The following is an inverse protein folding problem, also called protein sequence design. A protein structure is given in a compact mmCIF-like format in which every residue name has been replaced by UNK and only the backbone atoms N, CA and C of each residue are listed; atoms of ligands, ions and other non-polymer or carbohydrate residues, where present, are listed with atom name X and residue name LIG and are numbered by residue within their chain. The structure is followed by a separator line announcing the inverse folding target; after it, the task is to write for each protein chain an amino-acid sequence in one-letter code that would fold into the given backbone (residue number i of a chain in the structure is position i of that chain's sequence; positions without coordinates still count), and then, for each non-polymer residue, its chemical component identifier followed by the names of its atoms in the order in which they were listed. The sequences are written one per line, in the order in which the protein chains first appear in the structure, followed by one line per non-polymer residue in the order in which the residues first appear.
data_IF_917846718181
#
_entry.id   IF_917846718181
#
_cell.length_a   1.000
_cell.length_b   1.000
_cell.length_c   1.000
_cell.angle_alpha   90.00
_cell.angle_beta   90.00
_cell.angle_gamma   90.00
#
_symmetry.space_group_name_H-M   'P 1'
#
loop_
_entity.id
_entity.type
_entity.pdbx_description
1 polymer ?
#
# COMPACT_ATOMS: atom_id res chain seq x y z
N UNK A 1 45.54 -23.26 2.78
CA UNK A 1 45.20 -24.41 2.07
C UNK A 1 44.60 -25.43 2.72
N UNK A 2 42.76 -25.14 3.05
CA UNK A 2 42.23 -25.93 3.53
C UNK A 2 40.23 -25.46 3.67
N UNK A 3 40.02 -24.98 2.31
CA UNK A 3 38.48 -24.84 2.16
C UNK A 3 38.20 -25.41 3.39
N UNK A 4 36.83 -24.38 4.13
CA UNK A 4 35.90 -25.41 5.14
C UNK A 4 34.61 -25.49 4.08
N UNK A 5 34.54 -26.34 3.25
CA UNK A 5 33.08 -26.73 2.50
C UNK A 5 31.80 -26.82 3.70
N UNK A 6 31.42 -25.82 3.26
CA UNK A 6 29.51 -25.97 4.09
C UNK A 6 28.89 -27.03 3.70
N UNK A 7 28.20 -28.20 4.26
CA UNK A 7 27.71 -28.89 4.02
C UNK A 7 26.68 -28.72 4.05
N UNK A 8 25.84 -28.84 2.35
CA UNK A 8 24.96 -28.82 1.46
C UNK A 8 24.46 -30.24 1.48
N UNK A 9 23.52 -30.69 2.20
CA UNK A 9 22.49 -31.72 1.98
C UNK A 9 21.81 -32.24 3.68
N UNK A 10 20.76 -32.27 3.71
CA UNK A 10 19.44 -32.68 3.97
C UNK A 10 18.31 -32.13 3.34
N UNK A 11 18.13 -31.97 1.95
CA UNK A 11 17.12 -31.44 2.00
C UNK A 11 16.15 -32.68 1.75
N UNK A 12 15.70 -32.90 2.72
CA UNK A 12 13.81 -34.38 2.22
C UNK A 12 13.65 -33.66 1.52
N UNK A 13 14.07 -34.32 -0.09
CA UNK A 13 12.68 -34.27 -1.42
C UNK A 13 11.65 -34.90 -0.87
N UNK A 14 10.49 -33.64 -0.03
CA UNK A 14 9.16 -33.99 -0.01
C UNK A 14 8.77 -33.81 -1.36
N UNK A 15 7.72 -34.53 -1.99
CA UNK A 15 7.55 -34.03 -3.20
C UNK A 15 6.00 -33.78 -2.53
N UNK A 16 6.15 -32.33 -2.62
CA UNK A 16 5.15 -31.84 -2.17
C UNK A 16 3.90 -31.32 -2.75
N UNK A 17 2.92 -32.11 -2.33
CA UNK A 17 1.06 -31.72 -3.43
C UNK A 17 0.57 -30.78 -2.40
N UNK A 18 0.96 -29.08 -2.55
CA UNK A 18 -0.05 -28.31 -1.72
C UNK A 18 -1.55 -28.09 -2.87
N UNK A 19 -2.57 -28.56 -2.04
CA UNK A 19 -3.76 -28.40 -3.04
C UNK A 19 -4.42 -27.34 -2.44
N UNK A 20 -3.42 -26.10 -3.26
CA UNK A 20 -3.73 -25.33 -2.85
C UNK A 20 -5.18 -24.42 -3.66
N UNK A 21 -6.27 -24.09 -2.95
CA UNK A 21 -7.68 -23.19 -4.40
C UNK A 21 -6.95 -22.55 -5.05
N UNK A 22 -6.00 -22.02 -5.66
CA UNK A 22 -5.06 -20.88 -6.43
C UNK A 22 -3.92 -21.81 -7.27
N UNK A 23 -3.91 -21.61 -8.43
CA UNK A 23 -2.50 -22.02 -9.18
C UNK A 23 -1.68 -20.91 -9.01
N UNK A 24 -0.74 -21.35 -7.95
CA UNK A 24 0.37 -19.81 -8.19
C UNK A 24 1.28 -20.38 -9.13
N UNK A 25 1.84 -19.18 -9.71
CA UNK A 25 3.13 -19.10 -10.65
C UNK A 25 4.62 -19.97 -10.12
N UNK A 26 4.75 -20.57 -10.85
CA UNK A 26 5.57 -21.54 -10.49
C UNK A 26 6.98 -21.21 -9.81
N UNK A 27 7.19 -19.75 -10.36
CA UNK A 27 8.21 -18.76 -9.91
C UNK A 27 8.08 -18.17 -8.20
N UNK A 28 7.01 -18.38 -7.60
CA UNK A 28 6.44 -17.68 -6.52
C UNK A 28 6.67 -18.80 -5.66
N UNK A 29 6.32 -20.21 -6.04
CA UNK A 29 5.85 -21.58 -5.02
C UNK A 29 6.80 -21.59 -4.17
N UNK A 30 8.43 -21.58 -4.19
CA UNK A 30 9.43 -21.66 -3.42
C UNK A 30 9.13 -20.89 -2.23
N UNK A 31 9.02 -19.34 -2.07
CA UNK A 31 9.02 -18.96 -1.17
C UNK A 31 7.97 -18.16 -0.31
N UNK A 32 6.52 -18.85 -1.37
CA UNK A 32 5.33 -19.02 -0.82
C UNK A 32 5.44 -20.28 0.21
N UNK A 33 5.98 -21.85 -0.43
CA UNK A 33 6.15 -22.47 0.76
C UNK A 33 6.56 -22.18 1.84
N UNK A 34 8.39 -22.15 1.94
CA UNK A 34 8.82 -21.19 2.99
C UNK A 34 8.51 -20.08 3.98
N UNK A 35 7.60 -19.09 3.69
CA UNK A 35 6.91 -18.22 4.25
C UNK A 35 5.91 -18.99 5.23
N UNK A 36 4.72 -20.18 4.65
CA UNK A 36 3.66 -20.48 4.94
C UNK A 36 4.47 -21.45 6.08
N UNK A 37 5.96 -21.94 6.33
CA UNK A 37 6.47 -22.99 6.61
C UNK A 37 6.64 -22.11 8.22
N UNK A 38 7.55 -20.94 7.47
CA UNK A 38 7.74 -19.95 8.80
C UNK A 38 6.91 -19.47 9.76
N UNK A 39 5.76 -18.99 8.89
CA UNK A 39 4.91 -18.81 9.86
C UNK A 39 3.75 -19.62 10.77
N UNK A 40 3.75 -21.04 10.60
CA UNK A 40 3.28 -22.38 11.52
C UNK A 40 4.13 -22.58 12.49
N UNK A 41 5.50 -22.46 12.43
CA UNK A 41 6.99 -22.02 13.28
C UNK A 41 6.61 -21.02 14.32
N UNK A 42 5.74 -19.85 14.07
CA UNK A 42 5.95 -18.26 15.15
C UNK A 42 4.44 -18.24 15.74
N UNK A 43 3.56 -19.87 15.19
CA UNK A 43 1.99 -19.92 15.71
C UNK A 43 2.00 -19.92 17.64
N UNK A 44 3.15 -20.28 17.88
CA UNK A 44 3.41 -20.23 19.51
C UNK A 44 4.22 -19.33 20.16
N UNK A 45 4.26 -18.38 19.25
CA UNK A 45 5.13 -16.80 19.59
C UNK A 45 4.63 -16.26 20.13
N UNK A 46 4.49 -14.98 21.17
CA UNK A 46 4.21 -14.40 22.01
C UNK A 46 3.73 -12.92 21.77
N UNK A 47 4.35 -13.09 20.22
CA UNK A 47 4.39 -11.73 19.47
C UNK A 47 3.45 -12.02 18.12
N UNK A 48 3.20 -13.24 18.38
CA UNK A 48 1.87 -13.84 16.96
C UNK A 48 0.63 -13.47 17.30
N UNK A 49 0.29 -12.78 16.05
CA UNK A 49 -0.69 -12.11 15.52
C UNK A 49 -1.85 -13.56 15.67
N UNK A 50 -2.51 -14.01 16.20
CA UNK A 50 -2.87 -15.58 16.38
C UNK A 50 -4.17 -15.33 15.51
N UNK A 51 -4.73 -13.80 15.21
CA UNK A 51 -6.24 -13.62 14.26
C UNK A 51 -5.68 -13.64 12.99
N UNK A 52 -4.72 -12.75 13.01
CA UNK A 52 -4.08 -12.90 11.09
C UNK A 52 -3.44 -14.41 10.68
N UNK A 53 -2.98 -15.04 11.85
CA UNK A 53 -2.18 -16.55 11.55
C UNK A 53 -3.55 -17.52 11.02
N UNK A 54 -4.38 -17.20 11.86
CA UNK A 54 -6.01 -18.41 11.84
C UNK A 54 -6.48 -17.84 10.12
N UNK A 55 -6.05 -17.01 9.86
CA UNK A 55 -6.94 -16.21 8.68
C UNK A 55 -5.98 -16.89 7.13
N UNK A 56 -4.44 -16.79 7.53
CA UNK A 56 -3.49 -17.29 6.38
C UNK A 56 -3.48 -18.73 6.70
N UNK A 57 -3.84 -19.12 7.28
CA UNK A 57 -3.95 -20.91 7.74
C UNK A 57 -5.09 -21.40 6.82
N UNK A 58 -6.32 -20.51 7.06
CA UNK A 58 -7.35 -20.95 6.41
C UNK A 58 -7.64 -20.59 4.86
N UNK A 59 -6.59 -19.87 4.21
CA UNK A 59 -6.39 -19.34 2.56
C UNK A 59 -5.29 -20.08 1.68
N UNK A 60 -4.42 -20.39 2.99
CA UNK A 60 -3.37 -21.35 2.60
C UNK A 60 -2.81 -22.75 3.51
N UNK A 61 -3.88 -23.49 3.19
CA UNK A 61 -3.75 -24.48 4.51
C UNK A 61 -2.84 -25.71 3.39
N UNK A 62 -1.48 -25.95 5.00
CA UNK A 62 -0.40 -26.70 4.62
C UNK A 62 -1.45 -28.44 4.19
N UNK A 63 -0.46 -29.25 3.56
CA UNK A 63 -0.84 -30.36 3.84
C UNK A 63 -0.29 -31.07 4.97
N UNK A 64 -1.36 -32.27 5.56
CA UNK A 64 -1.38 -32.32 6.91
C UNK A 64 0.14 -32.93 7.28
N UNK A 65 0.70 -33.81 6.14
CA UNK A 65 2.04 -34.36 6.12
C UNK A 65 3.16 -33.33 6.21
N UNK A 66 2.73 -32.14 5.98
CA UNK A 66 4.31 -31.23 6.70
C UNK A 66 4.03 -30.82 7.67
N UNK A 67 2.52 -30.41 8.21
CA UNK A 67 2.21 -29.57 9.69
C UNK A 67 2.93 -31.27 11.02
N UNK A 68 2.42 -32.18 10.41
CA UNK A 68 3.15 -33.46 11.43
C UNK A 68 4.63 -33.11 11.19
N UNK A 69 5.48 -33.20 9.97
CA UNK A 69 6.67 -33.10 10.01
C UNK A 69 7.19 -32.09 10.87
N UNK A 70 6.69 -30.58 10.64
CA UNK A 70 6.98 -29.44 11.40
C UNK A 70 6.76 -29.79 12.80
N UNK A 71 5.98 -30.91 13.03
CA UNK A 71 5.95 -30.95 14.91
C UNK A 71 6.66 -31.51 15.27
N UNK A 72 6.76 -32.65 14.56
CA UNK A 72 8.28 -33.44 14.98
C UNK A 72 9.36 -32.82 15.15
N UNK A 73 9.88 -31.43 14.22
CA UNK A 73 10.92 -31.05 14.70
C UNK A 73 11.16 -29.92 16.02
N UNK A 74 10.41 -29.93 16.82
CA UNK A 74 10.66 -29.11 18.15
C UNK A 74 11.60 -30.28 19.04
N UNK A 75 13.04 -30.08 18.42
CA UNK A 75 14.31 -30.83 18.88
C UNK A 75 14.00 -30.17 20.31
N UNK A 76 13.89 -31.01 21.18
CA UNK A 76 14.14 -30.58 23.16
C UNK A 76 15.55 -30.55 22.91
N UNK A 77 16.11 -29.32 23.05
CA UNK A 77 17.33 -28.98 23.70
C UNK A 77 17.05 -29.16 25.41
N UNK A 78 17.17 -30.26 25.84
CA UNK A 78 17.89 -30.19 27.46
C UNK A 78 18.66 -29.22 27.64
N UNK A 79 18.54 -27.84 28.11
CA UNK A 79 19.58 -26.69 28.76
C UNK A 79 19.68 -27.82 30.31
N UNK A 80 20.70 -28.78 30.42
CA UNK A 80 21.09 -28.63 32.21
C UNK A 80 21.44 -27.46 32.39
N UNK A 81 20.82 -27.26 33.73
CA UNK A 81 21.02 -26.16 34.99
C UNK A 81 22.90 -25.55 34.36
N UNK A 82 22.67 -24.97 34.65
CA UNK A 82 24.14 -24.06 34.99
C UNK A 82 23.97 -22.35 35.79
N UNK A 83 24.17 -22.61 37.00
CA UNK A 83 23.89 -21.19 38.08
C UNK A 83 24.79 -20.17 37.28
N UNK A 84 23.99 -18.68 36.85
CA UNK A 84 24.91 -17.70 37.08
C UNK A 84 23.83 -16.71 37.26
N UNK A 85 23.21 -15.69 38.51
CA UNK A 85 22.55 -15.34 38.18
C UNK A 85 23.42 -13.46 38.23
N UNK A 86 22.98 -13.00 37.22
CA UNK A 86 22.84 -11.25 37.26
C UNK A 86 21.39 -10.62 36.66
N UNK A 87 20.89 -10.40 38.42
CA UNK A 87 19.78 -9.65 38.36
C UNK A 87 19.66 -8.44 37.05
N UNK A 88 18.83 -8.35 36.04
CA UNK A 88 18.86 -7.10 35.39
C UNK A 88 17.78 -6.13 36.12
N UNK A 89 17.57 -5.08 35.92
CA UNK A 89 16.73 -3.95 36.33
C UNK A 89 15.54 -3.88 35.91
N UNK A 90 14.73 -3.66 37.11
CA UNK A 90 13.34 -3.31 36.94
C UNK A 90 12.75 -1.95 36.55
N UNK A 91 12.92 -1.54 34.87
CA UNK A 91 12.69 -0.64 34.54
C UNK A 91 11.12 -0.42 34.28
N UNK A 92 10.08 0.16 35.32
CA UNK A 92 9.20 0.52 35.37
C UNK A 92 9.14 2.16 34.93
N UNK A 93 8.87 2.45 33.74
CA UNK A 93 8.75 3.98 33.21
C UNK A 93 8.37 3.66 31.55
N UNK A 94 7.48 3.36 31.06
CA UNK A 94 6.42 3.44 29.71
C UNK A 94 5.55 3.73 29.70
N UNK A 95 4.67 4.78 30.35
CA UNK A 95 3.43 4.55 30.28
C UNK A 95 3.18 6.30 29.60
N UNK A 96 3.85 7.02 28.43
CA UNK A 96 3.85 7.97 28.00
C UNK A 96 4.62 7.85 26.52
N UNK A 97 4.95 6.98 25.90
CA UNK A 97 5.32 6.68 24.51
C UNK A 97 4.26 6.19 23.57
N UNK A 98 2.98 5.44 24.51
CA UNK A 98 2.41 4.32 23.53
C UNK A 98 1.28 5.59 22.88
N UNK A 99 0.46 6.52 23.47
CA UNK A 99 -0.56 7.64 23.09
C UNK A 99 0.32 8.05 21.41
N UNK A 100 1.78 8.54 21.45
CA UNK A 100 1.66 9.19 20.46
C UNK A 100 2.21 8.50 19.14
N UNK A 101 2.63 7.27 19.57
CA UNK A 101 3.01 5.90 18.27
C UNK A 101 1.60 5.26 17.78
N UNK A 102 0.28 5.26 18.48
CA UNK A 102 -0.75 4.55 18.56
C UNK A 102 -1.74 5.57 17.46
N UNK A 103 -1.39 6.94 17.43
CA UNK A 103 -1.95 7.92 16.27
C UNK A 103 -1.29 8.34 15.15
N UNK A 104 0.08 7.99 15.24
CA UNK A 104 0.86 7.97 13.67
C UNK A 104 0.57 6.01 13.23
N UNK A 105 1.02 5.47 13.73
CA UNK A 105 0.79 3.84 12.91
C UNK A 105 -0.48 3.80 12.43
N UNK A 106 -1.97 4.20 13.42
CA UNK A 106 -3.22 3.80 12.50
C UNK A 106 -3.46 5.15 11.78
N UNK A 107 -2.42 5.98 11.53
CA UNK A 107 -3.21 7.06 10.72
C UNK A 107 -1.85 6.64 9.30
N UNK A 108 -0.86 5.76 9.18
CA UNK A 108 -0.16 5.43 8.17
C UNK A 108 -1.22 4.18 7.81
N UNK A 109 -1.08 2.86 8.55
CA UNK A 109 -1.35 1.63 7.99
C UNK A 109 -3.23 1.77 6.30
N UNK A 110 -4.09 2.96 7.07
CA UNK A 110 -4.74 2.95 6.21
C UNK A 110 -4.33 3.71 4.95
N UNK A 111 -4.19 5.22 4.75
CA UNK A 111 -3.33 5.64 3.76
C UNK A 111 -2.86 4.53 3.17
N UNK A 112 -2.08 3.37 3.00
CA UNK A 112 -1.31 2.62 1.98
C UNK A 112 -2.23 1.94 1.17
N UNK A 113 -3.62 1.12 2.36
CA UNK A 113 -4.41 0.45 1.68
C UNK A 113 -5.50 1.00 0.16
N UNK A 114 -5.42 2.45 0.24
CA UNK A 114 -6.25 3.19 -0.99
C UNK A 114 -5.78 3.04 -1.75
N UNK A 115 -4.51 3.55 -1.71
CA UNK A 115 -3.32 4.00 -2.64
C UNK A 115 -2.68 2.93 -3.42
N UNK A 116 -2.59 1.60 -2.67
CA UNK A 116 -2.29 0.30 -3.22
C UNK A 116 -3.97 -0.40 -4.39
N UNK A 117 -4.29 0.03 -3.72
CA UNK A 117 -5.85 -0.29 -4.27
C UNK A 117 -6.23 0.33 -5.59
N UNK A 118 -6.00 1.40 -5.59
CA UNK A 118 -5.94 2.41 -6.99
C UNK A 118 -5.97 1.61 -8.02
N UNK A 119 -4.29 1.93 -7.91
CA UNK A 119 -3.08 1.38 -8.37
C UNK A 119 -3.02 0.05 -8.88
N UNK A 120 -3.14 -0.49 -7.83
CA UNK A 120 -3.26 -1.95 -8.70
C UNK A 120 -4.51 -2.77 -9.79
N UNK A 121 -5.40 -1.89 -9.03
CA UNK A 121 -6.54 -2.02 -10.07
C UNK A 121 -6.49 -1.21 -11.85
N UNK A 122 -5.78 -0.03 -11.87
CA UNK A 122 -5.83 0.51 -12.87
C UNK A 122 -4.57 -0.22 -13.77
N UNK A 123 -3.82 -0.73 -13.08
CA UNK A 123 -2.44 -1.62 -13.42
C UNK A 123 -3.23 -3.20 -14.22
N UNK A 124 -3.57 -3.74 -13.27
CA UNK A 124 -4.04 -4.93 -13.62
C UNK A 124 -5.98 -4.70 -15.21
N UNK A 125 -6.36 -4.53 -14.54
CA UNK A 125 -8.08 -3.95 -15.18
C UNK A 125 -8.21 -2.74 -15.86
N UNK A 126 -7.21 -1.76 -15.66
CA UNK A 126 -7.36 -0.38 -16.31
C UNK A 126 -9.11 0.53 -15.65
N UNK A 127 -9.39 -0.16 -14.63
CA UNK A 127 -10.80 0.25 -13.98
C UNK A 127 -10.57 0.26 -12.27
N UNK A 128 -11.39 1.18 -11.33
CA UNK A 128 -11.50 0.92 -10.20
C UNK A 128 -12.83 0.59 -9.92
N UNK A 129 -13.20 -0.91 -8.74
CA UNK A 129 -13.79 -1.31 -9.00
C UNK A 129 -14.73 -0.59 -7.70
N UNK A 130 -16.27 -0.70 -7.90
CA UNK A 130 -17.09 -0.23 -7.38
C UNK A 130 -17.07 -0.48 -5.21
N UNK A 131 -16.40 -1.27 -5.31
CA UNK A 131 -15.95 -1.30 -3.55
C UNK A 131 -14.48 -0.72 -3.65
N UNK A 132 -13.85 -0.15 -4.27
CA UNK A 132 -12.53 0.52 -3.73
C UNK A 132 -12.72 1.94 -4.07
N UNK A 133 -13.88 2.28 -4.92
CA UNK A 133 -14.84 3.91 -4.79
C UNK A 133 -15.20 4.18 -3.83
N UNK A 134 -15.63 2.82 -3.01
CA UNK A 134 -16.86 3.16 -1.60
C UNK A 134 -15.75 3.03 -0.58
N UNK A 135 -14.63 2.21 -0.67
CA UNK A 135 -13.40 2.84 0.23
C UNK A 135 -13.29 4.36 0.09
N UNK A 136 -12.54 5.02 -1.06
CA UNK A 136 -12.56 6.12 -1.85
C UNK A 136 -13.38 7.11 -1.10
N UNK A 137 -14.74 7.11 -0.89
CA UNK A 137 -15.97 7.61 -0.65
C UNK A 137 -16.18 8.04 0.96
N UNK A 138 -15.93 6.69 1.60
CA UNK A 138 -15.61 6.75 3.17
C UNK A 138 -14.80 7.27 3.54
N UNK A 139 -13.70 7.58 2.81
CA UNK A 139 -12.02 8.08 3.17
C UNK A 139 -11.89 9.67 3.46
N UNK A 140 -11.44 9.80 4.65
CA UNK A 140 -11.35 11.11 4.92
C UNK A 140 -10.52 11.77 4.33
N UNK A 141 -10.97 13.41 3.78
CA UNK A 141 -10.62 13.98 2.78
C UNK A 141 -9.41 14.33 2.61
N UNK A 142 -8.91 14.45 3.82
CA UNK A 142 -7.54 15.09 3.82
C UNK A 142 -6.24 13.83 3.96
N UNK A 143 -6.85 12.66 4.01
CA UNK A 143 -6.19 11.03 4.19
C UNK A 143 -5.98 11.38 2.28
N UNK A 144 -7.48 11.00 1.51
CA UNK A 144 -7.56 10.90 0.44
C UNK A 144 -6.64 11.96 -0.41
N UNK A 145 -6.51 13.17 0.06
CA UNK A 145 -5.25 13.93 -0.81
C UNK A 145 -4.28 13.39 -0.70
N UNK A 146 -3.73 13.30 0.64
CA UNK A 146 -2.20 12.30 0.52
C UNK A 146 -2.26 11.19 -0.68
N UNK A 147 -3.41 10.13 -0.15
CA UNK A 147 -2.98 9.22 -1.11
C UNK A 147 -2.95 9.10 -2.74
N UNK A 148 -3.64 10.67 -3.34
CA UNK A 148 -3.89 10.91 -4.66
C UNK A 148 -2.71 11.46 -4.84
N UNK A 149 -2.15 12.22 -3.67
CA UNK A 149 -0.81 13.22 -4.01
C UNK A 149 0.61 11.76 -4.17
N UNK A 150 0.56 10.98 -3.71
CA UNK A 150 1.47 10.18 -3.93
C UNK A 150 1.69 9.25 -5.26
N UNK A 151 -0.10 8.72 -5.71
CA UNK A 151 -0.39 8.67 -7.52
C UNK A 151 -0.24 9.22 -8.02
N UNK A 152 -0.27 10.68 -7.97
CA UNK A 152 0.93 11.50 -9.22
C UNK A 152 1.33 11.36 -9.67
N UNK A 153 2.97 11.07 -9.38
CA UNK A 153 3.74 10.62 -9.71
C UNK A 153 4.12 9.41 -10.34
N UNK A 154 3.21 8.40 -9.71
CA UNK A 154 3.07 7.05 -10.00
C UNK A 154 2.05 6.56 -11.09
N UNK A 155 0.92 7.79 -11.62
CA UNK A 155 -0.13 7.39 -12.43
C UNK A 155 0.16 7.91 -13.47
N UNK A 156 0.42 7.63 -14.79
CA UNK A 156 0.48 7.72 -15.93
C UNK A 156 -0.78 8.27 -16.63
N UNK A 157 -0.97 9.01 -17.64
CA UNK A 157 -1.72 10.04 -18.12
C UNK A 157 -3.12 9.01 -18.20
N UNK A 158 -3.15 8.02 -18.93
CA UNK A 158 -3.91 6.96 -18.83
C UNK A 158 -4.98 6.45 -17.64
N UNK A 159 -4.16 5.96 -16.95
CA UNK A 159 -4.02 5.44 -15.36
C UNK A 159 -5.20 6.87 -14.77
N UNK A 160 -4.84 7.96 -15.01
CA UNK A 160 -5.62 8.91 -14.66
C UNK A 160 -7.21 9.53 -15.43
N UNK A 161 -7.44 9.07 -16.41
CA UNK A 161 -8.12 8.85 -17.17
C UNK A 161 -9.28 7.76 -16.86
N UNK A 162 -8.41 6.99 -16.43
CA UNK A 162 -9.00 5.63 -16.32
C UNK A 162 -9.77 5.53 -14.98
N UNK A 163 -9.01 6.35 -13.76
CA UNK A 163 -9.71 6.93 -12.52
C UNK A 163 -10.81 7.53 -12.41
N UNK A 164 -10.29 8.66 -13.13
CA UNK A 164 -11.96 9.78 -13.59
C UNK A 164 -13.16 9.18 -13.57
N UNK A 165 -13.14 8.24 -15.12
CA UNK A 165 -14.03 7.59 -15.42
C UNK A 165 -14.28 6.60 -14.72
N UNK A 166 -14.31 6.09 -13.87
CA UNK A 166 -14.85 5.27 -12.65
C UNK A 166 -15.72 5.80 -11.67
N UNK A 167 -14.46 7.36 -11.14
CA UNK A 167 -15.35 8.11 -10.46
C UNK A 167 -16.30 8.81 -11.18
N UNK A 168 -16.85 9.22 -12.07
CA UNK A 168 -17.75 9.71 -12.36
C UNK A 168 -18.80 8.37 -12.39
N UNK A 169 -18.78 7.14 -13.14
CA UNK A 169 -19.17 5.95 -13.26
C UNK A 169 -19.87 5.58 -11.90
N UNK A 170 -19.23 5.96 -11.00
CA UNK A 170 -19.97 5.22 -9.86
C UNK A 170 -20.30 6.38 -8.77
N UNK A 171 -20.46 7.49 -9.36
CA UNK A 171 -21.17 9.12 -8.73
C UNK A 171 -20.53 9.10 -7.67
N UNK A 172 -19.13 9.44 -7.46
CA UNK A 172 -18.09 9.82 -6.32
C UNK A 172 -19.22 11.63 -5.77
N UNK A 173 -18.83 11.81 -4.79
CA UNK A 173 -19.40 13.44 -4.09
C UNK A 173 -18.38 14.06 -4.97
N UNK A 174 -18.95 15.02 -4.62
CA UNK A 174 -18.04 16.44 -4.94
C UNK A 174 -16.91 16.86 -4.64
N UNK A 175 -16.79 16.65 -3.22
CA UNK A 175 -15.53 16.62 -2.46
C UNK A 175 -14.50 15.65 -2.97
N UNK A 176 -14.62 14.27 -3.47
CA UNK A 176 -13.83 13.53 -4.09
C UNK A 176 -13.56 13.72 -5.31
N UNK A 177 -14.37 14.56 -5.69
CA UNK A 177 -13.52 14.96 -7.60
C UNK A 177 -12.72 16.72 -7.08
N UNK A 178 -13.23 16.88 -6.27
CA UNK A 178 -12.35 18.26 -5.46
C UNK A 178 -11.36 18.02 -5.63
N UNK A 179 -10.89 16.92 -4.88
CA UNK A 179 -9.60 16.49 -4.73
C UNK A 179 -8.92 15.55 -5.50
N UNK A 180 -9.55 15.07 -6.27
CA UNK A 180 -8.96 14.40 -7.69
C UNK A 180 -8.74 15.70 -8.48
N UNK A 181 -9.08 16.80 -8.94
CA UNK A 181 -9.06 17.65 -9.46
C UNK A 181 -8.00 18.08 -9.41
N UNK A 182 -7.99 18.86 -8.44
CA UNK A 182 -6.72 19.28 -7.58
C UNK A 182 -5.33 18.78 -7.51
N UNK A 183 -5.80 17.69 -7.32
CA UNK A 183 -3.99 16.46 -7.00
C UNK A 183 -3.59 16.09 -8.96
N UNK A 184 -4.60 15.49 -8.88
CA UNK A 184 -3.81 14.29 -9.87
C UNK A 184 -4.62 15.23 -11.77
N UNK A 185 -5.63 15.49 -11.43
CA UNK A 185 -5.97 15.95 -13.26
C UNK A 185 -5.12 17.34 -13.20
N UNK A 186 -5.37 18.53 -12.48
CA UNK A 186 -4.72 19.39 -12.65
C UNK A 186 -2.97 19.30 -12.78
N UNK A 187 -2.47 19.12 -12.69
CA UNK A 187 -0.90 18.13 -12.55
C UNK A 187 -0.89 17.26 -14.03
N UNK A 188 -1.27 16.54 -14.31
CA UNK A 188 -1.61 16.11 -15.91
C UNK A 188 -1.53 17.39 -16.61
N UNK A 189 -3.16 17.93 -16.89
CA UNK A 189 -3.62 19.30 -17.85
C UNK A 189 -2.24 20.33 -17.82
N UNK A 190 -1.47 20.33 -17.05
CA UNK A 190 -0.32 21.45 -16.72
C UNK A 190 0.92 20.78 -17.66
N UNK A 191 0.47 19.18 -18.02
CA UNK A 191 1.66 18.33 -18.27
C UNK A 191 1.71 18.42 -19.80
N UNK A 192 0.57 18.16 -20.45
CA UNK A 192 -0.03 17.84 -21.64
C UNK A 192 -1.21 17.88 -22.03
N UNK A 193 -1.84 18.92 -23.21
CA UNK A 193 -3.38 18.57 -23.52
C UNK A 193 -4.11 17.28 -24.03
N UNK A 194 -5.15 16.84 -23.77
CA UNK A 194 -5.50 15.66 -24.37
C UNK A 194 -7.41 15.83 -24.22
N UNK A 195 -7.59 15.23 -25.78
CA UNK A 195 -9.15 15.51 -25.98
C UNK A 195 -9.72 14.05 -24.84
N UNK A 196 -9.03 12.93 -24.27
CA UNK A 196 -9.68 12.40 -23.20
C UNK A 196 -9.57 13.21 -22.34
N UNK A 197 -9.03 13.84 -21.54
CA UNK A 197 -8.63 14.47 -20.66
C UNK A 197 -10.03 15.51 -20.60
N UNK A 198 -10.10 16.37 -21.70
CA UNK A 198 -11.47 17.74 -22.33
C UNK A 198 -12.57 16.67 -21.85
N UNK A 199 -12.73 15.70 -22.77
CA UNK A 199 -14.19 14.92 -22.31
C UNK A 199 -14.17 14.50 -21.57
N UNK A 200 -13.33 13.96 -20.46
CA UNK A 200 -13.66 13.46 -18.74
C UNK A 200 -13.95 14.90 -18.07
N UNK A 201 -13.47 15.94 -17.68
CA UNK A 201 -13.61 17.56 -17.61
C UNK A 201 -15.01 17.67 -17.74
N UNK A 202 -15.91 17.79 -19.39
CA UNK A 202 -16.82 17.62 -19.63
C UNK A 202 -17.75 16.83 -19.01
N UNK A 203 -17.35 15.37 -18.61
CA UNK A 203 -18.39 14.60 -17.83
C UNK A 203 -18.45 15.10 -16.36
N UNK A 204 -17.30 15.10 -15.83
CA UNK A 204 -16.99 15.50 -14.46
C UNK A 204 -17.97 16.87 -14.05
N UNK A 205 -18.15 18.06 -14.50
CA UNK A 205 -18.83 19.34 -14.84
C UNK A 205 -20.52 19.38 -15.22
N UNK A 206 -20.69 18.23 -15.81
CA UNK A 206 -21.65 18.05 -15.80
C UNK A 206 -22.68 17.21 -14.71
N UNK A 207 -21.86 16.21 -14.02
CA UNK A 207 -21.71 15.64 -13.22
C UNK A 207 -22.24 16.83 -11.76
N UNK A 208 -21.36 17.37 -11.39
CA UNK A 208 -20.58 17.83 -10.12
C UNK A 208 -21.43 19.73 -10.22
N UNK A 209 -22.09 20.14 -11.23
CA UNK A 209 -22.60 21.21 -11.62
C UNK A 209 -22.10 22.85 -11.10
N UNK A 210 -20.89 22.57 -11.23
CA UNK A 210 -20.30 24.05 -11.44
C UNK A 210 -18.99 23.50 -10.05
N UNK A 211 -18.78 22.29 -9.46
CA UNK A 211 -17.66 22.28 -9.08
C UNK A 211 -15.68 22.51 -9.49
N UNK A 212 -15.96 21.91 -10.38
CA UNK A 212 -15.35 21.89 -11.65
C UNK A 212 -14.72 23.83 -11.81
N UNK A 213 -15.80 24.44 -12.02
CA UNK A 213 -15.34 25.46 -12.42
C UNK A 213 -14.65 26.70 -11.45
N UNK A 214 -14.91 26.15 -10.05
CA UNK A 214 -14.74 26.89 -8.70
C UNK A 214 -13.27 26.26 -8.76
N UNK A 215 -12.98 25.10 -8.51
CA UNK A 215 -11.22 24.59 -8.91
C UNK A 215 -10.76 24.62 -9.88
N UNK A 216 -11.24 25.30 -11.16
CA UNK A 216 -10.30 25.79 -12.50
C UNK A 216 -10.08 27.33 -12.11
N UNK A 217 -11.24 28.36 -11.49
CA UNK A 217 -10.84 29.22 -11.22
C UNK A 217 -10.06 29.77 -10.42
N UNK A 218 -10.06 28.70 -9.00
CA UNK A 218 -9.01 29.07 -7.89
C UNK A 218 -7.55 28.68 -8.65
N UNK A 219 -7.62 27.65 -9.29
CA UNK A 219 -6.22 27.20 -9.90
C UNK A 219 -5.32 28.19 -10.82
N UNK A 220 -6.68 29.10 -11.73
CA UNK A 220 -6.11 30.38 -12.26
C UNK A 220 -5.93 31.60 -11.62
N UNK A 221 -5.95 31.44 -10.84
CA UNK A 221 -6.13 32.72 -10.03
C UNK A 221 -4.94 32.29 -9.19
N UNK A 222 -4.53 31.39 -8.75
CA UNK A 222 -3.21 30.88 -7.73
C UNK A 222 -1.93 31.18 -8.64
N UNK A 223 -2.05 30.45 -9.68
CA UNK A 223 -1.14 31.09 -10.98
C UNK A 223 -1.06 32.16 -11.47
N UNK A 224 -1.75 33.15 -11.68
CA UNK A 224 -1.69 34.56 -11.60
C UNK A 224 -0.48 35.22 -10.64
N UNK A 225 -1.03 34.91 -9.35
CA UNK A 225 -0.13 35.45 -7.71
C UNK A 225 0.91 34.83 -8.08
N UNK A 226 1.10 33.43 -8.82
CA UNK A 226 2.92 33.31 -8.50
C UNK A 226 3.30 33.97 -9.41
N UNK A 227 2.83 34.01 -10.66
CA UNK A 227 3.43 34.44 -11.64
C UNK A 227 3.58 36.28 -11.76
N UNK A 228 3.05 36.88 -10.79
CA UNK A 228 3.29 38.36 -10.17
C UNK A 228 4.22 38.38 -9.33
N UNK A 229 4.50 37.54 -8.60
CA UNK A 229 5.41 37.24 -7.49
C UNK A 229 6.72 36.80 -8.27
N UNK A 230 7.00 36.39 -9.36
CA UNK A 230 8.52 36.11 -10.36
C UNK A 230 9.17 37.42 -10.44
N UNK A 231 10.15 37.74 -9.61
CA UNK A 231 10.63 39.05 -10.39
C UNK A 231 11.50 38.70 -11.68
N UNK A 232 11.29 39.82 -12.58
CA UNK A 232 12.02 39.47 -13.88
C UNK A 232 13.52 39.34 -13.65
N UNK A 233 14.11 38.62 -14.43
CA UNK A 233 15.40 38.67 -14.38
C UNK A 233 16.08 39.89 -14.44
N UNK A 234 17.25 40.13 -14.04
CA UNK A 234 17.97 41.86 -13.91
C UNK A 234 18.21 41.75 -15.34
N UNK A 235 17.64 42.32 -16.87
CA UNK A 235 18.56 42.65 -17.55
C UNK A 235 19.75 43.45 -16.93
N UNK A 236 20.75 42.16 -17.53
CA UNK A 236 21.90 42.87 -17.21
C UNK A 236 22.55 44.53 -17.88
N UNK A 237 22.39 45.55 -17.33
CA UNK A 237 22.92 47.03 -17.95
C UNK A 237 24.20 46.51 -18.00
N UNK A 238 24.46 46.62 -19.46
CA UNK A 238 25.93 46.63 -20.19
C UNK A 238 26.12 47.67 -20.53
N UNK A 239 26.38 49.07 -20.06
CA UNK A 239 26.75 49.79 -20.94
C UNK A 239 28.27 50.11 -21.04
#
# INVERSE_FOLDING_TARGET
MAIRTINKHNLINLNINMNFRYNFSENSKADLLEFVKEAQKQKDNKYCDLEQYKLWKKMLPLDSNIEKALEVSKEVIEIMDSESFEELPDIKNTETLNDLVEENINNSIVVEDVTYAIKENLEKIKEVPKSVIRDIEDYPVDKLKGSLMLLSEELNFEDVVNLGNSLVRFNCSESVFSVYFQTLLSTKLRSEYSDKLHSLLFKIESYTNGVLANEISRVLLEEKEAASTRTPPSVWNHH
#
